data_IF_430387223355
#
_entry.id   IF_430387223355
#
_cell.length_a   1.000
_cell.length_b   1.000
_cell.length_c   1.000
_cell.angle_alpha   90.00
_cell.angle_beta   90.00
_cell.angle_gamma   90.00
#
_symmetry.space_group_name_H-M   'P 1'
#
loop_
_entity.id
_entity.type
_entity.pdbx_description
1 polymer ?
#
# COMPACT_ATOMS: atom_id res chain seq x y z
N UNK A 1 -11.72 3.35 31.05
CA UNK A 1 -12.51 2.53 30.14
C UNK A 1 -12.52 2.95 28.80
N UNK A 2 -12.37 2.04 28.05
CA UNK A 2 -12.55 2.46 26.64
C UNK A 2 -13.98 2.98 26.34
N UNK A 3 -13.94 4.05 25.39
CA UNK A 3 -14.52 4.84 25.21
C UNK A 3 -14.45 4.97 23.58
N UNK A 4 -15.64 4.86 22.71
CA UNK A 4 -16.08 5.16 21.36
C UNK A 4 -15.62 6.39 21.14
N UNK A 5 -14.75 6.83 19.90
CA UNK A 5 -15.46 7.97 19.38
C UNK A 5 -16.70 8.97 18.97
N UNK A 6 -17.23 10.20 19.45
CA UNK A 6 -18.43 10.59 19.15
C UNK A 6 -18.71 10.65 18.23
N UNK A 7 -17.73 11.21 16.82
CA UNK A 7 -17.61 11.71 15.56
C UNK A 7 -18.34 10.84 14.79
N UNK A 8 -19.61 10.62 14.18
CA UNK A 8 -19.63 9.86 13.28
C UNK A 8 -19.30 9.33 11.96
N UNK A 9 -18.78 10.35 11.38
CA UNK A 9 -17.34 10.30 10.56
C UNK A 9 -16.09 9.61 10.77
N UNK A 10 -15.59 10.04 12.37
CA UNK A 10 -14.21 9.45 12.54
C UNK A 10 -14.82 8.10 12.90
N UNK A 11 -15.72 7.48 13.09
CA UNK A 11 -15.85 5.66 13.37
C UNK A 11 -16.17 5.22 11.23
N UNK A 12 -16.68 6.07 10.93
CA UNK A 12 -16.74 5.45 9.53
C UNK A 12 -15.12 5.38 9.20
N UNK A 13 -14.58 6.30 9.20
CA UNK A 13 -12.77 6.34 8.79
C UNK A 13 -12.09 5.00 9.67
N UNK A 14 -12.36 4.91 11.43
CA UNK A 14 -12.08 3.73 11.96
C UNK A 14 -12.11 2.80 11.53
N UNK A 15 -14.09 2.04 10.82
CA UNK A 15 -14.35 1.06 10.36
C UNK A 15 -13.63 0.79 9.02
N UNK A 16 -13.85 1.80 8.23
CA UNK A 16 -13.35 1.91 6.26
C UNK A 16 -11.51 1.24 6.60
N UNK A 17 -10.45 1.89 7.66
CA UNK A 17 -9.44 1.37 8.00
C UNK A 17 -9.44 0.15 8.60
N UNK A 18 -10.53 -0.38 9.68
CA UNK A 18 -10.35 -1.67 9.79
C UNK A 18 -10.44 -3.32 8.55
N UNK A 19 -11.64 -2.38 7.86
CA UNK A 19 -11.19 -3.45 6.77
C UNK A 19 -10.24 -3.44 5.73
N UNK A 20 -9.69 -1.98 5.56
CA UNK A 20 -8.48 -1.88 4.82
C UNK A 20 -7.27 -3.01 5.87
N UNK A 21 -7.22 -2.69 7.08
CA UNK A 21 -6.61 -4.04 7.60
C UNK A 21 -6.44 -5.27 7.61
N UNK A 22 -7.37 -6.05 7.30
CA UNK A 22 -8.48 -7.07 7.03
C UNK A 22 -7.37 -7.65 5.54
N UNK A 23 -7.95 -6.95 4.70
CA UNK A 23 -7.89 -7.18 3.47
C UNK A 23 -6.14 -7.16 3.08
N UNK A 24 -5.54 -6.18 3.39
CA UNK A 24 -4.10 -6.24 3.77
C UNK A 24 -3.57 -7.59 4.55
N UNK A 25 -3.90 -7.44 5.26
CA UNK A 25 -3.14 -8.94 5.91
C UNK A 25 -3.37 -10.20 5.22
N UNK A 26 -4.96 -10.34 4.59
CA UNK A 26 -5.02 -11.42 4.35
C UNK A 26 -4.56 -11.38 2.72
N UNK A 27 -4.00 -10.56 1.86
CA UNK A 27 -3.74 -10.60 1.04
C UNK A 27 -2.05 -10.66 1.50
N UNK A 28 -1.20 -10.43 1.95
CA UNK A 28 0.12 -10.33 2.63
C UNK A 28 0.00 -12.35 2.77
N UNK A 29 -0.86 -12.55 3.82
CA UNK A 29 -0.56 -13.99 3.85
C UNK A 29 -0.87 -14.99 2.80
N UNK A 30 -1.24 -14.28 1.84
CA UNK A 30 -1.82 -15.30 0.33
C UNK A 30 -0.69 -15.02 -0.37
N UNK A 31 0.29 -13.78 -0.57
CA UNK A 31 1.31 -13.66 -1.09
C UNK A 31 2.52 -14.41 -0.34
N UNK A 32 2.69 -14.99 0.95
CA UNK A 32 3.26 -15.71 1.71
C UNK A 32 3.32 -17.48 1.40
N UNK A 33 2.06 -17.76 1.30
CA UNK A 33 1.84 -19.18 0.98
C UNK A 33 1.45 -19.53 -0.61
N UNK A 34 2.21 -18.83 -1.16
CA UNK A 34 2.28 -19.08 -2.81
C UNK A 34 3.44 -19.70 -2.47
N UNK A 35 3.58 -21.06 -3.08
CA UNK A 35 4.15 -22.34 -2.65
C UNK A 35 5.76 -22.61 -4.15
N UNK A 36 4.69 -22.00 -4.95
CA UNK A 36 5.64 -22.14 -6.49
C UNK A 36 6.11 -20.57 -7.28
N UNK A 37 5.92 -19.71 -6.81
CA UNK A 37 6.16 -18.20 -6.93
C UNK A 37 7.86 -17.92 -7.21
N UNK A 38 8.17 -16.58 -7.46
CA UNK A 38 9.12 -15.99 -6.96
C UNK A 38 9.12 -15.46 -5.38
N UNK A 39 9.44 -16.19 -4.61
CA UNK A 39 10.29 -15.77 -3.54
C UNK A 39 10.36 -14.86 -2.43
N UNK A 40 11.22 -14.07 -3.33
CA UNK A 40 11.70 -12.86 -3.09
C UNK A 40 10.68 -11.76 -3.85
N UNK A 41 9.85 -11.69 -4.97
CA UNK A 41 8.90 -11.01 -5.19
C UNK A 41 7.32 -11.30 -4.21
N UNK A 42 7.45 -12.19 -4.04
CA UNK A 42 6.10 -12.64 -2.89
C UNK A 42 6.51 -12.06 -1.70
N UNK A 43 7.32 -12.05 -1.06
CA UNK A 43 7.66 -11.66 0.21
C UNK A 43 7.39 -9.65 0.29
N UNK A 44 8.19 -9.49 -1.02
CA UNK A 44 8.04 -8.05 -1.10
C UNK A 44 7.00 -7.65 -1.50
N UNK A 45 6.08 -8.00 -2.14
CA UNK A 45 4.59 -7.73 -1.65
C UNK A 45 3.72 -7.87 -0.43
N UNK A 46 4.03 -8.85 -0.20
CA UNK A 46 3.33 -9.19 1.31
C UNK A 46 4.03 -8.56 2.67
N UNK A 47 5.30 -8.11 2.10
CA UNK A 47 5.63 -6.72 3.63
C UNK A 47 5.35 -5.29 3.11
N UNK A 48 4.76 -5.11 2.04
CA UNK A 48 4.38 -3.97 1.64
C UNK A 48 2.43 -3.78 1.96
N UNK A 49 1.83 -5.06 2.07
CA UNK A 49 0.41 -5.19 2.06
C UNK A 49 0.24 -5.31 3.93
N UNK A 50 1.70 -6.25 4.44
CA UNK A 50 1.44 -5.88 6.00
C UNK A 50 1.61 -4.93 6.83
N UNK A 51 2.97 -3.92 5.90
CA UNK A 51 2.99 -2.42 6.53
C UNK A 51 1.86 -1.58 6.36
N UNK A 52 0.68 -1.59 5.37
CA UNK A 52 -0.22 -0.91 5.01
C UNK A 52 -1.40 -1.73 6.02
N UNK A 53 -1.17 -2.51 6.01
CA UNK A 53 -2.11 -3.84 6.86
C UNK A 53 -2.22 -3.15 8.80
N UNK A 54 -0.46 -2.87 9.26
CA UNK A 54 -0.66 -2.33 10.50
C UNK A 54 -0.81 -0.86 10.63
N UNK A 55 -0.21 -0.36 9.38
CA UNK A 55 -0.75 1.56 9.80
C UNK A 55 -2.55 1.59 9.54
N UNK A 56 -3.46 0.80 8.81
CA UNK A 56 -4.74 0.84 9.34
C UNK A 56 -4.95 0.14 10.52
N UNK A 57 -4.52 -0.59 10.65
CA UNK A 57 -4.58 -1.32 12.30
C UNK A 57 -4.56 0.05 13.53
N UNK A 58 -3.83 0.99 13.19
CA UNK A 58 -3.09 1.98 14.66
C UNK A 58 -4.24 2.86 13.92
N UNK A 59 -4.48 3.05 12.30
CA UNK A 59 -5.67 4.30 12.42
C UNK A 59 -7.14 4.02 12.61
N UNK A 60 -7.69 2.90 12.41
CA UNK A 60 -8.40 2.37 13.63
C UNK A 60 -9.10 2.57 15.13
N UNK A 61 -7.48 2.68 15.72
CA UNK A 61 -7.15 2.75 17.07
C UNK A 61 -7.77 4.22 17.52
N UNK A 62 -6.50 5.14 16.55
CA UNK A 62 -6.78 6.28 16.68
C UNK A 62 -7.77 7.40 15.90
N UNK A 63 -8.89 6.80 15.64
CA UNK A 63 -9.84 7.67 14.64
C UNK A 63 -10.83 6.80 15.80
N UNK A 64 -10.75 5.62 16.12
CA UNK A 64 -12.53 5.29 16.50
C UNK A 64 -12.12 4.84 18.29
N UNK A 65 -11.42 5.03 18.75
CA UNK A 65 -11.19 5.67 20.14
C UNK A 65 -10.76 6.94 20.83
N UNK A 66 -11.62 7.30 22.13
CA UNK A 66 -10.96 8.77 22.61
C UNK A 66 -10.15 7.66 23.42
N UNK A 67 -8.78 8.30 23.26
CA UNK A 67 -7.37 8.07 23.45
C UNK A 67 -6.87 9.64 24.10
N UNK A 68 -5.71 9.47 25.02
CA UNK A 68 -5.18 10.64 25.89
C UNK A 68 -4.27 10.93 24.80
N UNK A 69 -3.84 12.46 24.72
CA UNK A 69 -3.29 13.30 23.51
C UNK A 69 -1.95 12.56 23.72
N UNK A 70 -1.36 12.10 24.84
CA UNK A 70 0.34 11.18 24.51
C UNK A 70 -0.19 9.56 24.08
N UNK A 71 -0.99 9.27 23.75
CA UNK A 71 -1.09 8.33 23.43
C UNK A 71 -1.77 8.21 22.15
N UNK A 72 -2.50 9.30 21.44
CA UNK A 72 -2.57 9.67 20.48
C UNK A 72 -1.58 9.60 18.81
N UNK A 73 -0.68 10.74 20.20
CA UNK A 73 0.73 11.28 19.38
C UNK A 73 1.52 10.08 19.34
N UNK A 74 1.81 8.95 19.97
CA UNK A 74 2.66 8.06 20.04
C UNK A 74 2.30 7.26 19.17
N UNK A 75 0.60 6.50 18.68
CA UNK A 75 0.17 5.60 17.68
C UNK A 75 0.60 6.30 16.15
N UNK A 76 0.80 7.76 16.23
CA UNK A 76 0.93 8.34 14.28
C UNK A 76 2.37 7.86 14.13
N UNK A 77 2.85 7.63 14.74
CA UNK A 77 4.16 7.42 14.78
C UNK A 77 4.87 6.42 13.93
N UNK A 78 4.53 4.93 14.66
CA UNK A 78 4.33 4.24 14.19
C UNK A 78 3.60 3.66 12.62
N UNK A 79 2.39 4.68 12.74
CA UNK A 79 1.52 4.69 11.28
C UNK A 79 2.00 4.99 10.19
N UNK A 80 2.69 6.25 10.54
CA UNK A 80 3.73 7.10 9.55
C UNK A 80 4.59 6.43 8.75
N UNK A 81 5.73 6.07 10.36
CA UNK A 81 7.03 4.95 9.84
C UNK A 81 6.15 3.60 8.70
N UNK A 82 5.30 3.07 9.00
CA UNK A 82 4.63 1.85 8.33
C UNK A 82 3.85 2.41 7.07
N UNK A 83 3.75 3.40 6.56
CA UNK A 83 3.06 3.88 5.62
C UNK A 83 4.37 4.55 4.49
N UNK A 84 5.30 5.16 5.53
CA UNK A 84 6.27 5.71 4.51
C UNK A 84 7.57 4.36 3.87
N UNK A 85 6.97 3.64 4.64
CA UNK A 85 7.84 2.25 3.87
C UNK A 85 7.75 1.45 3.16
N UNK A 86 5.75 1.55 3.38
CA UNK A 86 5.06 0.71 2.13
C UNK A 86 5.65 1.27 0.97
N UNK A 87 5.70 2.92 0.81
CA UNK A 87 5.84 3.70 -0.05
C UNK A 87 7.11 3.83 -0.80
N UNK A 88 8.29 3.15 0.21
CA UNK A 88 9.20 2.79 -0.41
C UNK A 88 9.41 1.50 -0.92
N UNK A 89 9.19 0.49 -0.28
CA UNK A 89 8.86 -1.07 -1.31
C UNK A 89 7.92 -0.95 -2.15
N UNK A 90 6.62 0.06 -2.58
CA UNK A 90 6.35 -0.31 -3.60
C UNK A 90 6.98 0.25 -4.93
N UNK A 91 7.83 1.33 -4.74
CA UNK A 91 8.63 1.81 -5.84
C UNK A 91 10.19 0.40 -6.06
N UNK A 92 10.07 0.15 -5.12
CA UNK A 92 10.99 -1.01 -5.19
C UNK A 92 10.48 -2.37 -5.59
N UNK A 93 9.37 -2.51 -5.78
CA UNK A 93 8.43 -3.38 -6.16
C UNK A 93 8.20 -3.34 -7.40
N UNK A 94 7.92 -2.35 -8.32
CA UNK A 94 7.89 -1.41 -9.55
C UNK A 94 9.44 -1.88 -10.22
N UNK A 95 10.76 -1.18 -9.76
CA UNK A 95 11.81 -1.63 -9.88
C UNK A 95 12.19 -3.49 -10.05
N UNK A 96 11.92 -4.02 -9.34
CA UNK A 96 11.58 -5.17 -9.34
C UNK A 96 11.01 -5.78 -10.90
N UNK A 97 9.54 -5.35 -10.85
CA UNK A 97 9.24 -6.23 -12.04
C UNK A 97 9.59 -5.49 -13.04
N UNK A 98 10.36 -4.27 -13.19
CA UNK A 98 10.64 -3.46 -14.60
C UNK A 98 12.10 -3.37 -14.99
N UNK A 99 12.91 -3.82 -13.87
CA UNK A 99 13.75 -4.07 -14.13
C UNK A 99 14.71 -4.98 -13.48
N UNK A 100 14.19 -6.35 -13.09
CA UNK A 100 14.63 -7.23 -12.08
C UNK A 100 15.74 -7.05 -10.87
N UNK A 101 15.76 -8.44 -10.64
CA UNK A 101 15.86 -8.23 -9.10
C UNK A 101 17.23 -7.61 -8.52
N UNK A 102 18.52 -7.17 -9.73
CA UNK A 102 19.73 -6.73 -9.76
C UNK A 102 19.27 -5.84 -8.73
N UNK A 103 18.95 -4.71 -9.65
CA UNK A 103 18.10 -3.08 -9.56
C UNK A 103 17.67 -3.08 -8.14
N UNK A 104 16.15 -3.80 -8.22
CA UNK A 104 15.47 -3.62 -6.90
C UNK A 104 16.32 -4.18 -5.53
N UNK A 105 17.41 -4.99 -5.76
CA UNK A 105 18.33 -5.19 -4.71
C UNK A 105 18.69 -3.92 -4.20
N UNK A 106 20.12 -3.31 -5.39
CA UNK A 106 20.89 -2.12 -5.29
C UNK A 106 19.45 -0.93 -4.74
N UNK A 107 18.33 -0.82 -5.23
CA UNK A 107 17.95 0.51 -4.58
C UNK A 107 16.96 0.17 -3.52
N UNK A 108 16.87 -0.99 -2.85
CA UNK A 108 15.93 -1.02 -1.55
C UNK A 108 16.54 -0.68 -0.40
N UNK A 109 18.10 -0.49 0.27
CA UNK A 109 18.42 0.46 0.97
C UNK A 109 18.17 1.55 0.64
N UNK A 110 18.17 2.65 -0.97
CA UNK A 110 18.05 4.19 -0.66
C UNK A 110 16.66 4.22 -0.73
N UNK A 111 16.14 3.74 -1.49
CA UNK A 111 14.60 3.80 -1.04
C UNK A 111 13.92 3.86 0.66
N UNK A 112 14.21 2.68 1.46
CA UNK A 112 13.91 2.70 2.63
C UNK A 112 14.36 4.27 3.49
N UNK A 113 15.76 4.23 2.99
CA UNK A 113 15.96 5.65 3.78
C UNK A 113 15.58 6.86 3.39
N UNK A 114 15.07 6.93 1.85
CA UNK A 114 14.01 7.76 1.62
C UNK A 114 12.58 8.07 2.64
N UNK A 115 12.45 7.21 2.37
CA UNK A 115 11.23 6.39 3.29
C UNK A 115 11.13 6.84 4.84
N UNK A 116 12.25 7.02 5.14
CA UNK A 116 12.57 6.90 6.59
C UNK A 116 12.50 9.06 7.02
N UNK A 117 13.33 8.96 5.98
CA UNK A 117 13.52 10.44 6.00
C UNK A 117 12.26 11.20 5.40
N UNK A 118 11.20 10.67 4.96
CA UNK A 118 10.16 11.27 5.10
C UNK A 118 9.27 11.74 6.23
N UNK A 119 9.26 10.30 6.54
CA UNK A 119 8.72 10.29 7.91
C UNK A 119 9.22 11.03 8.65
N UNK A 120 10.81 11.44 8.95
CA UNK A 120 11.35 12.33 9.67
C UNK A 120 11.07 13.60 9.60
N UNK A 121 11.15 14.03 7.95
CA UNK A 121 10.68 15.32 7.80
C UNK A 121 9.34 15.36 8.13
N UNK A 122 8.43 14.56 8.03
CA UNK A 122 7.10 14.64 8.24
C UNK A 122 6.71 15.15 9.78
N UNK A 123 7.53 14.17 10.70
CA UNK A 123 7.55 14.98 12.56
C UNK A 123 7.76 16.11 12.41
N UNK A 124 9.06 16.36 11.56
CA UNK A 124 9.55 17.55 11.69
C UNK A 124 8.88 18.80 11.47
N UNK A 125 8.01 18.62 10.84
CA UNK A 125 6.91 20.00 10.60
C UNK A 125 5.78 19.55 10.97
N UNK A 126 5.77 19.75 11.89
CA UNK A 126 4.66 19.00 13.39
C UNK A 126 3.34 18.30 12.48
N UNK A 127 3.90 17.27 12.09
CA UNK A 127 3.04 15.94 11.69
C UNK A 127 2.85 16.85 10.13
N UNK A 128 3.09 17.68 9.53
CA UNK A 128 2.45 18.09 8.13
C UNK A 128 2.24 17.06 6.93
N UNK A 129 1.06 16.28 6.99
CA UNK A 129 0.46 15.48 6.23
C UNK A 129 0.65 15.76 4.91
N UNK A 130 0.75 17.06 4.26
CA UNK A 130 1.04 17.55 3.20
C UNK A 130 2.24 17.15 2.65
N UNK A 131 3.56 17.13 3.33
CA UNK A 131 4.41 16.24 3.03
C UNK A 131 4.88 14.99 2.55
N UNK A 132 4.10 13.97 3.53
CA UNK A 132 3.70 12.73 3.52
C UNK A 132 2.79 12.46 2.37
N UNK A 133 1.86 12.99 2.29
CA UNK A 133 1.19 13.06 0.43
C UNK A 133 2.18 13.61 -0.62
N UNK A 134 3.12 14.21 -0.66
CA UNK A 134 3.84 15.02 -1.67
C UNK A 134 4.91 13.74 -2.55
N UNK A 135 5.51 13.06 -0.35
CA UNK A 135 6.28 12.14 -1.37
C UNK A 135 6.09 10.72 -1.67
N UNK A 136 4.86 10.12 -1.45
CA UNK A 136 3.57 8.81 -1.87
C UNK A 136 3.68 9.42 -3.23
N UNK A 137 2.88 10.63 -3.52
CA UNK A 137 2.35 11.47 -4.85
C UNK A 137 3.68 11.11 -5.99
N UNK A 138 5.02 11.24 -5.36
CA UNK A 138 5.89 10.97 -6.44
C UNK A 138 6.35 10.18 -6.36
N UNK A 139 6.51 8.89 -5.35
CA UNK A 139 7.06 7.18 -5.78
C UNK A 139 5.87 6.84 -6.39
N UNK A 140 4.50 7.22 -6.27
CA UNK A 140 3.35 6.27 -6.64
C UNK A 140 3.34 7.00 -8.61
N UNK A 141 3.75 7.97 -8.93
CA UNK A 141 3.89 8.30 -10.10
C UNK A 141 5.04 7.84 -10.81
N UNK A 142 6.35 7.94 -10.51
CA UNK A 142 7.28 6.66 -10.78
C UNK A 142 7.24 5.38 -10.82
N UNK A 143 6.50 4.42 -9.97
CA UNK A 143 5.76 3.41 -9.75
C UNK A 143 4.85 2.92 -10.72
N UNK A 144 3.93 4.00 -11.10
CA UNK A 144 2.75 3.87 -12.48
C UNK A 144 3.19 4.15 -13.65
N UNK A 145 4.11 4.93 -14.11
CA UNK A 145 5.09 4.96 -15.47
C UNK A 145 5.98 3.96 -15.84
N UNK A 146 6.49 2.79 -14.72
CA UNK A 146 7.16 2.05 -14.47
C UNK A 146 5.89 0.86 -15.18
N UNK A 147 5.00 0.93 -14.57
CA UNK A 147 4.03 -0.76 -14.92
C UNK A 147 3.18 0.29 -16.04
N UNK A 148 2.79 1.66 -16.43
CA UNK A 148 2.39 1.55 -17.42
C UNK A 148 2.50 1.28 -18.46
N UNK A 149 4.52 1.24 -18.68
CA UNK A 149 5.58 0.98 -19.79
C UNK A 149 5.06 -0.93 -19.88
N UNK A 150 5.16 -1.19 -18.51
CA UNK A 150 5.30 -2.49 -18.61
C UNK A 150 4.35 -3.34 -18.93
N UNK A 151 2.61 -2.55 -18.95
CA UNK A 151 1.17 -2.88 -19.61
C UNK A 151 1.12 -3.00 -20.79
N UNK A 152 1.50 -1.69 -21.41
CA UNK A 152 2.07 -1.16 -22.98
C UNK A 152 2.79 -2.20 -23.58
N UNK A 153 3.75 -2.88 -22.97
CA UNK A 153 4.43 -3.44 -23.50
C UNK A 153 4.33 -5.10 -23.63
N UNK A 154 2.55 -5.34 -23.23
CA UNK A 154 2.62 -6.77 -22.43
C UNK A 154 3.37 -7.77 -21.90
N UNK A 155 4.43 -6.94 -21.38
CA UNK A 155 5.96 -7.55 -20.54
C UNK A 155 5.56 -8.53 -19.39
N UNK A 156 4.25 -8.19 -18.85
CA UNK A 156 4.26 -8.78 -17.38
C UNK A 156 2.64 -9.14 -16.84
N UNK A 157 2.03 -9.97 -16.92
CA UNK A 157 0.88 -10.28 -16.38
C UNK A 157 0.21 -9.78 -15.13
N UNK A 158 -0.51 -8.92 -15.16
CA UNK A 158 -1.32 -8.01 -14.39
C UNK A 158 -0.91 -6.82 -14.17
N UNK A 159 -0.11 -6.41 -14.98
CA UNK A 159 0.59 -4.72 -15.33
C UNK A 159 -0.52 -3.76 -14.86
N UNK A 160 -1.50 -3.83 -16.20
CA UNK A 160 -2.77 -3.27 -16.29
C UNK A 160 -3.22 -2.96 -14.90
N UNK A 161 -3.58 -3.86 -14.25
CA UNK A 161 -4.28 -3.90 -12.81
C UNK A 161 -3.58 -3.29 -11.79
N UNK A 162 -2.10 -3.55 -11.76
CA UNK A 162 -0.85 -2.71 -10.69
C UNK A 162 -1.39 -1.28 -11.34
N UNK A 163 -0.87 -0.91 -12.66
CA UNK A 163 -1.55 0.34 -12.89
C UNK A 163 -2.43 1.25 -12.39
N UNK A 164 -3.68 0.60 -13.00
CA UNK A 164 -5.02 1.02 -12.63
C UNK A 164 -5.20 1.12 -11.03
N UNK A 165 -4.41 0.02 -10.31
CA UNK A 165 -4.38 0.44 -8.74
C UNK A 165 -3.49 1.85 -8.36
N UNK A 166 -2.24 1.76 -8.55
CA UNK A 166 -1.35 3.02 -8.70
C UNK A 166 -2.39 4.33 -8.90
N UNK A 167 -3.12 4.04 -10.36
CA UNK A 167 -3.42 5.43 -10.96
C UNK A 167 -4.97 5.81 -9.69
N UNK A 168 -5.70 5.05 -8.86
CA UNK A 168 -6.33 4.77 -7.93
C UNK A 168 -5.68 5.46 -6.69
N UNK A 169 -4.89 5.18 -6.28
CA UNK A 169 -4.09 4.96 -4.81
C UNK A 169 -3.96 6.96 -5.20
N UNK A 170 -3.26 7.33 -6.47
CA UNK A 170 -3.20 8.85 -6.83
C UNK A 170 -4.69 9.66 -6.49
N UNK A 171 -6.13 9.06 -7.06
CA UNK A 171 -7.18 9.83 -6.65
C UNK A 171 -7.39 9.16 -4.80
N UNK A 172 -6.99 8.78 -4.50
CA UNK A 172 -7.41 8.35 -3.07
C UNK A 172 -6.98 9.41 -2.40
N UNK A 173 -4.98 9.78 -3.01
CA UNK A 173 -4.38 10.74 -2.25
C UNK A 173 -4.70 12.34 -2.35
N UNK A 174 -5.84 12.45 -3.77
CA UNK A 174 -6.21 13.49 -4.24
C UNK A 174 -7.63 13.85 -2.67
N UNK A 175 -8.31 12.91 -3.24
CA UNK A 175 -9.91 12.83 -1.78
C UNK A 175 -9.21 13.43 -0.67
N UNK A 176 -8.60 12.57 -0.21
CA UNK A 176 -8.01 12.38 1.61
C UNK A 176 -7.33 14.30 1.64
N UNK A 177 -6.22 14.77 0.59
CA UNK A 177 -6.17 16.39 0.52
C UNK A 177 -7.36 17.34 0.26
N UNK A 178 -8.45 16.48 0.67
CA UNK A 178 -9.67 17.44 -0.14
C UNK A 178 -10.30 17.75 1.40
N UNK A 179 -11.73 18.26 1.47
CA UNK A 179 -12.49 19.08 2.14
C UNK A 179 -14.03 18.47 1.92
N UNK A 180 -13.92 16.82 1.04
CA UNK A 180 -14.79 16.29 0.45
C UNK A 180 -15.38 15.75 1.34
N UNK A 181 -16.86 15.49 1.45
CA UNK A 181 -17.51 14.67 2.30
C UNK A 181 -19.03 14.30 1.70
N UNK A 182 -19.10 12.94 1.87
CA UNK A 182 -20.76 12.47 1.45
C UNK A 182 -21.37 11.65 2.06
N UNK A 183 -22.59 11.39 2.52
CA UNK A 183 -23.69 10.84 3.32
C UNK A 183 -24.13 10.23 1.75
N UNK A 184 -23.85 8.45 1.96
CA UNK A 184 -23.94 7.23 1.74
C UNK A 184 -25.01 6.84 2.53
N UNK A 185 -25.13 5.71 3.19
CA UNK A 185 -25.76 5.59 4.09
C UNK A 185 -25.43 5.92 5.64
N UNK A 186 -24.11 6.17 5.65
CA UNK A 186 -23.28 6.31 6.77
C UNK A 186 -23.10 7.68 6.64
N UNK A 187 -22.36 9.31 6.75
CA UNK A 187 -21.61 10.22 7.05
C UNK A 187 -19.94 9.85 6.64
N UNK A 188 -19.31 10.05 5.85
CA UNK A 188 -18.26 10.39 5.03
C UNK A 188 -17.68 11.31 4.75
N UNK A 189 -16.21 11.35 6.07
CA UNK A 189 -15.54 12.79 5.32
C UNK A 189 -14.21 12.02 4.25
N UNK A 190 -13.58 13.53 4.20
CA UNK A 190 -12.18 13.05 3.20
C UNK A 190 -11.61 11.90 3.58
N UNK A 191 -11.38 11.54 4.78
CA UNK A 191 -10.65 9.99 5.02
C UNK A 191 -11.41 9.00 5.00
N UNK A 192 -12.71 8.88 4.99
CA UNK A 192 -13.53 7.31 5.23
C UNK A 192 -13.57 7.47 3.54
N UNK A 193 -13.72 8.49 2.87
CA UNK A 193 -13.51 8.56 1.34
C UNK A 193 -12.64 8.22 1.11
N UNK A 194 -11.67 8.34 1.26
CA UNK A 194 -10.08 8.13 0.84
C UNK A 194 -9.93 6.86 1.29
N UNK A 195 -10.21 5.93 2.23
CA UNK A 195 -10.07 4.94 2.30
C UNK A 195 -10.75 3.22 1.43
N UNK A 196 -11.99 4.11 1.53
CA UNK A 196 -13.01 3.25 0.42
C UNK A 196 -11.99 3.52 -1.00
N UNK A 197 -11.36 4.45 -1.50
CA UNK A 197 -10.87 4.48 -2.86
C UNK A 197 -9.72 3.66 -2.82
N UNK A 198 -9.13 3.91 -1.77
CA UNK A 198 -7.67 2.86 -1.73
C UNK A 198 -8.24 1.01 -1.05
N UNK A 199 -9.41 1.16 -0.78
CA UNK A 199 -9.33 -0.35 -0.70
C UNK A 199 -9.49 -1.20 -2.25
N UNK A 200 -9.97 -0.63 -3.51
CA UNK A 200 -10.37 -0.77 -4.36
C UNK A 200 -9.12 -0.67 -4.99
N UNK A 201 -8.00 0.43 -4.95
CA UNK A 201 -6.81 0.33 -5.56
C UNK A 201 -5.45 -0.53 -4.98
N UNK A 202 -6.13 -0.65 -3.77
CA UNK A 202 -5.53 -2.45 -3.22
C UNK A 202 -5.51 -3.47 -3.59
N UNK A 203 -6.94 -3.63 -3.45
CA UNK A 203 -7.27 -4.78 -4.42
C UNK A 203 -7.47 -4.94 -5.43
N UNK A 204 -6.99 -4.33 -6.55
CA UNK A 204 -6.50 -3.95 -7.95
C UNK A 204 -5.22 -4.53 -7.98
N UNK A 205 -4.26 -3.87 -7.28
CA UNK A 205 -2.60 -4.06 -6.96
C UNK A 205 -2.83 -5.34 -6.70
N UNK A 206 -3.28 -6.15 -5.71
CA UNK A 206 -3.32 -7.37 -5.22
C UNK A 206 -3.61 -8.43 -6.04
N UNK A 207 -4.59 -8.05 -7.03
CA UNK A 207 -4.95 -9.17 -8.02
C UNK A 207 -3.82 -8.76 -9.43
N UNK A 208 -3.74 -7.87 -9.21
CA UNK A 208 -2.39 -7.67 -10.31
C UNK A 208 -0.93 -8.34 -10.27
N UNK A 209 -0.66 -8.82 -8.76
CA UNK A 209 0.50 -9.12 -8.08
C UNK A 209 0.77 -10.39 -8.49
N UNK A 210 -0.46 -10.80 -8.10
CA UNK A 210 -1.36 -12.12 -7.46
C UNK A 210 -1.19 -13.22 -9.24
N UNK A 211 -1.48 -12.07 -10.07
CA UNK A 211 -1.42 -12.76 -12.18
C UNK A 211 -0.15 -12.64 -12.20
N UNK A 212 0.67 -11.67 -11.57
CA UNK A 212 2.30 -11.89 -12.21
C UNK A 212 2.96 -12.77 -11.52
N UNK A 213 2.69 -13.33 -10.62
CA UNK A 213 3.04 -14.28 -9.56
C UNK A 213 2.61 -16.00 -10.36
N UNK A 214 1.20 -15.78 -10.57
CA UNK A 214 1.13 -17.10 -11.53
C UNK A 214 1.83 -17.65 -12.60
N UNK A 215 2.14 -16.48 -13.39
CA UNK A 215 2.60 -16.71 -14.35
C UNK A 215 3.75 -17.14 -14.55
N UNK A 216 5.06 -16.80 -13.38
CA UNK A 216 6.01 -17.34 -13.29
C UNK A 216 5.97 -18.52 -13.12
N UNK A 217 4.71 -18.70 -12.51
CA UNK A 217 5.11 -20.52 -11.81
C UNK A 217 4.98 -21.35 -12.98
N UNK A 218 3.94 -20.71 -13.96
CA UNK A 218 3.58 -21.80 -15.55
C UNK A 218 4.81 -22.05 -16.32
N UNK A 219 5.84 -20.74 -16.45
CA UNK A 219 7.23 -20.55 -16.88
C UNK A 219 8.22 -21.69 -16.50
N UNK A 220 8.31 -21.45 -15.26
CA UNK A 220 9.37 -22.79 -14.41
C UNK A 220 8.86 -23.88 -14.95
N UNK A 221 7.72 -24.18 -14.41
CA UNK A 221 6.72 -25.97 -14.37
C UNK A 221 7.34 -26.54 -16.26
N UNK A 222 7.42 -25.43 -17.54
CA UNK A 222 7.53 -25.61 -18.34
C UNK A 222 8.85 -26.19 -18.76
N UNK A 223 9.60 -25.42 -18.48
CA UNK A 223 11.67 -25.34 -18.41
C UNK A 223 11.96 -26.89 -17.79
N UNK A 224 11.66 -27.07 -16.45
CA UNK A 224 11.82 -28.32 -15.79
C UNK A 224 11.14 -29.35 -16.46
N UNK A 225 9.89 -29.34 -17.37
CA UNK A 225 9.43 -31.02 -18.30
C UNK A 225 10.61 -30.97 -19.45
N UNK A 226 11.03 -30.06 -19.94
CA UNK A 226 11.77 -30.23 -21.60
C UNK A 226 13.25 -29.94 -20.89
N UNK A 227 14.03 -30.51 -20.14
CA UNK A 227 15.02 -30.78 -19.31
C UNK A 227 15.01 -32.32 -18.83
N UNK A 228 13.80 -33.12 -18.40
CA UNK A 228 13.84 -34.55 -18.55
C UNK A 228 13.02 -35.30 -19.65
N UNK A 229 13.45 -34.29 -20.91
CA UNK A 229 13.09 -35.55 -22.14
C UNK A 229 14.17 -35.44 -23.62
#
# INVERSE_FOLDING_TARGET
MIELQPSPTELTTAATDLLLAIGCLFAAWRLLRTEHGDVYRGRLWATVFALIGLASLLGTVAHGLVLPESLADAIWHPLYLALGLSVALILVGALLDACGKAVARRWLGPALAVGVAAFMATQALDGAFIVFVAYEGVATIVALALYARLALQHAQPGAVLVAAGLALNLVAAAVQASDLSLRLIWAFDHNGLFHLVLFLALALLYIGIEQGQAHTRDVSHVEDRETIG
#
